data_IF_540924692197
#
_entry.id   IF_540924692197
#
_cell.length_a   1.000
_cell.length_b   1.000
_cell.length_c   1.000
_cell.angle_alpha   90.00
_cell.angle_beta   90.00
_cell.angle_gamma   90.00
#
_symmetry.space_group_name_H-M   'P 1'
#
loop_
_entity.id
_entity.type
_entity.pdbx_description
1 polymer ?
#
# COMPACT_ATOMS: atom_id res chain seq x y z
N UNK A 1 13.31 25.02 16.42
CA UNK A 1 12.30 24.85 15.48
C UNK A 1 11.76 23.45 15.55
N UNK A 2 10.97 22.91 15.95
CA UNK A 2 10.22 21.78 15.67
C UNK A 2 9.64 21.59 14.70
N UNK A 3 10.19 21.37 13.94
CA UNK A 3 9.59 20.30 12.31
C UNK A 3 8.28 20.06 12.19
N UNK A 4 6.85 21.16 12.30
CA UNK A 4 5.73 20.51 12.72
C UNK A 4 5.49 19.23 11.47
N UNK A 5 5.52 17.98 11.29
CA UNK A 5 5.31 17.61 10.38
C UNK A 5 3.86 17.51 10.40
N UNK A 6 3.83 17.51 9.15
CA UNK A 6 2.43 17.18 8.65
C UNK A 6 1.39 16.49 9.04
N UNK A 7 -0.34 16.67 9.36
CA UNK A 7 -0.77 15.21 9.52
C UNK A 7 -0.95 14.72 8.18
N UNK A 8 -1.02 13.55 8.31
CA UNK A 8 -0.87 12.49 7.60
C UNK A 8 -2.86 12.37 7.19
N UNK A 9 -3.27 11.91 5.76
CA UNK A 9 -4.75 11.51 5.86
C UNK A 9 -4.23 9.80 5.60
N UNK A 10 -4.88 9.12 6.38
CA UNK A 10 -5.07 8.15 6.16
C UNK A 10 -6.44 7.29 6.25
N UNK A 11 -6.56 6.18 5.12
CA UNK A 11 -8.16 5.62 5.16
C UNK A 11 -7.92 4.15 6.05
N UNK A 12 -9.03 4.02 6.86
CA UNK A 12 -9.53 2.74 7.06
C UNK A 12 -9.60 1.62 6.46
N UNK A 13 -8.61 0.72 6.68
CA UNK A 13 -8.29 -0.78 6.28
C UNK A 13 -10.19 -1.11 6.48
N UNK A 14 -10.93 -1.42 6.94
CA UNK A 14 -12.53 -1.61 7.85
C UNK A 14 -13.43 -1.12 7.20
N UNK A 15 -13.63 0.20 7.43
CA UNK A 15 -14.81 0.81 6.74
C UNK A 15 -14.40 1.59 5.73
N UNK A 16 -13.70 1.99 5.13
CA UNK A 16 -13.05 3.26 3.83
C UNK A 16 -13.11 4.32 4.75
N UNK A 17 -13.61 4.85 5.95
CA UNK A 17 -13.79 6.47 6.21
C UNK A 17 -11.92 6.99 6.10
N UNK A 18 -11.88 8.43 5.64
CA UNK A 18 -10.52 8.62 5.54
C UNK A 18 -10.53 9.73 6.60
N UNK A 19 -9.41 10.05 7.15
CA UNK A 19 -9.04 10.90 8.75
C UNK A 19 -7.60 11.13 8.62
N UNK A 20 -7.10 12.38 9.50
CA UNK A 20 -6.42 12.40 9.96
C UNK A 20 -5.22 12.27 10.96
N UNK A 21 -4.57 11.45 10.69
CA UNK A 21 -3.43 11.20 11.76
C UNK A 21 -2.12 11.88 12.32
N UNK A 22 -1.89 12.17 13.25
CA UNK A 22 -0.75 12.69 13.96
C UNK A 22 0.47 11.72 13.08
N UNK A 23 1.51 12.41 12.78
CA UNK A 23 2.19 11.77 11.58
C UNK A 23 3.42 10.73 12.56
N UNK A 24 3.47 10.45 14.10
CA UNK A 24 4.17 10.10 14.33
C UNK A 24 2.92 8.72 15.23
N UNK A 25 1.82 8.60 14.80
CA UNK A 25 0.85 7.70 15.66
C UNK A 25 1.07 6.47 14.84
N UNK A 26 1.31 5.35 15.61
CA UNK A 26 1.94 4.05 14.94
C UNK A 26 0.15 3.11 15.42
N UNK A 27 -0.73 3.45 15.98
CA UNK A 27 -2.06 2.84 16.22
C UNK A 27 -3.01 3.75 16.64
N UNK A 28 -4.06 4.46 15.75
CA UNK A 28 -5.11 4.63 15.79
C UNK A 28 -6.39 4.38 15.74
N UNK A 29 -7.70 4.76 16.43
CA UNK A 29 -8.92 4.08 16.47
C UNK A 29 -9.47 5.35 15.20
N UNK A 30 -10.42 4.39 14.52
CA UNK A 30 -11.35 5.00 13.63
C UNK A 30 -12.49 5.43 13.82
N UNK A 31 -12.74 7.04 13.97
CA UNK A 31 -14.01 7.85 14.55
C UNK A 31 -14.98 7.04 14.19
N UNK A 32 -15.10 6.49 12.88
CA UNK A 32 -16.53 6.02 12.20
C UNK A 32 -16.87 4.67 12.74
N UNK A 33 -15.53 3.70 13.04
CA UNK A 33 -15.88 2.26 13.36
C UNK A 33 -15.25 1.97 14.51
N UNK A 34 -14.96 2.92 15.29
CA UNK A 34 -14.34 3.07 16.64
C UNK A 34 -13.04 1.76 16.55
N UNK A 35 -12.26 1.16 15.78
CA UNK A 35 -11.71 -0.18 15.80
C UNK A 35 -10.29 0.14 15.97
N UNK A 36 -9.64 -0.36 16.48
CA UNK A 36 -7.89 0.04 16.35
C UNK A 36 -7.25 -0.41 15.26
N UNK A 37 -6.75 0.84 14.90
CA UNK A 37 -6.32 0.44 13.25
C UNK A 37 -4.81 0.67 13.76
N UNK A 38 -3.82 0.02 12.71
CA UNK A 38 -2.26 0.18 12.74
C UNK A 38 -1.95 1.44 11.35
N UNK A 39 -1.50 2.37 11.84
CA UNK A 39 -1.44 3.22 10.77
C UNK A 39 -0.10 3.24 10.32
N UNK A 40 1.17 2.73 11.51
CA UNK A 40 2.23 1.97 11.21
C UNK A 40 2.97 2.18 9.74
N UNK A 41 3.92 2.78 9.27
CA UNK A 41 4.88 2.44 7.98
C UNK A 41 5.57 1.02 8.82
N UNK A 42 5.34 -0.12 7.50
CA UNK A 42 5.89 -1.38 7.99
C UNK A 42 6.81 -1.47 7.03
N UNK A 43 8.07 -2.09 7.47
CA UNK A 43 9.73 -1.77 6.85
C UNK A 43 9.42 -2.98 7.47
N UNK A 44 9.62 -4.09 5.95
CA UNK A 44 10.53 -5.53 6.39
C UNK A 44 11.75 -5.42 5.80
N UNK A 45 13.09 -6.08 6.44
CA UNK A 45 13.85 -6.15 6.39
C UNK A 45 14.49 -7.32 6.54
N UNK A 46 13.96 -8.37 6.96
CA UNK A 46 14.62 -9.96 6.99
C UNK A 46 13.37 -10.61 6.65
N UNK A 47 12.89 -11.50 7.34
CA UNK A 47 11.77 -12.57 6.84
C UNK A 47 10.71 -12.36 7.89
N UNK A 48 9.35 -11.79 7.39
CA UNK A 48 7.98 -11.23 7.54
C UNK A 48 7.01 -12.79 7.56
N UNK A 49 6.86 -13.77 8.38
CA UNK A 49 5.74 -14.54 8.06
C UNK A 49 4.65 -14.26 8.92
N UNK A 50 3.85 -14.22 8.27
CA UNK A 50 2.06 -13.54 9.42
C UNK A 50 0.83 -14.43 7.89
N UNK A 51 -0.15 -14.44 8.86
CA UNK A 51 -1.20 -14.58 8.16
C UNK A 51 -2.06 -13.76 7.56
N UNK A 52 -1.73 -12.26 7.95
CA UNK A 52 -2.28 -11.54 7.48
C UNK A 52 -1.75 -10.15 8.45
N UNK A 53 -1.31 -9.29 7.33
CA UNK A 53 -0.80 -8.22 7.47
C UNK A 53 -1.48 -6.62 6.79
N UNK A 54 -2.22 -6.01 7.88
CA UNK A 54 -2.60 -4.54 7.25
C UNK A 54 -2.10 -3.48 8.11
N UNK A 55 -1.92 -2.76 6.99
CA UNK A 55 -1.58 -1.47 7.50
C UNK A 55 -2.33 -0.32 6.74
N UNK A 56 -2.54 0.43 7.18
CA UNK A 56 -3.42 2.08 7.05
C UNK A 56 -2.13 3.28 6.15
N UNK A 57 -1.07 2.62 6.82
CA UNK A 57 0.37 3.25 5.88
C UNK A 57 0.77 2.80 5.16
N UNK A 58 2.20 3.09 4.64
CA UNK A 58 3.19 2.56 3.67
C UNK A 58 3.51 1.28 4.31
N UNK A 59 3.90 0.03 3.04
CA UNK A 59 4.82 -1.09 3.10
C UNK A 59 6.08 -1.24 2.22
N UNK A 60 6.95 -1.13 2.87
CA UNK A 60 8.50 -1.32 2.37
C UNK A 60 8.89 -2.56 2.71
N UNK A 61 9.18 -3.46 1.42
CA UNK A 61 10.08 -4.85 2.16
C UNK A 61 11.30 -4.21 1.17
N UNK A 62 12.57 -4.68 1.54
CA UNK A 62 13.98 -4.24 1.39
C UNK A 62 14.15 -5.59 0.64
N UNK A 63 15.21 -5.01 -0.04
CA UNK A 63 15.91 -5.77 -0.76
C UNK A 63 16.11 -7.39 -0.56
N UNK A 64 16.87 -6.99 0.89
CA UNK A 64 17.04 -8.80 1.40
C UNK A 64 15.26 -9.26 2.29
N UNK A 65 14.58 -8.52 2.42
CA UNK A 65 13.35 -8.29 2.97
C UNK A 65 12.05 -9.56 2.20
N UNK A 66 11.80 -10.71 2.62
CA UNK A 66 11.03 -11.54 2.43
C UNK A 66 9.67 -11.46 3.08
N UNK A 67 8.54 -11.05 2.15
CA UNK A 67 7.16 -11.43 3.31
C UNK A 67 6.09 -12.28 2.30
N UNK A 68 5.68 -13.44 3.48
CA UNK A 68 4.93 -14.49 3.44
C UNK A 68 4.07 -14.68 3.55
N UNK A 69 2.80 -13.94 2.95
CA UNK A 69 1.34 -14.15 4.21
C UNK A 69 0.05 -14.19 3.33
N UNK A 70 -0.92 -14.98 3.95
CA UNK A 70 -2.03 -15.08 3.46
C UNK A 70 -2.43 -13.84 2.33
N UNK A 71 -2.59 -12.76 3.23
CA UNK A 71 -3.68 -11.98 2.81
C UNK A 71 -2.43 -10.18 2.98
N UNK A 72 -2.06 -9.25 2.37
CA UNK A 72 -1.57 -8.14 2.65
C UNK A 72 -2.67 -6.94 2.59
N UNK A 73 -2.74 -5.94 3.24
CA UNK A 73 -3.96 -4.56 2.97
C UNK A 73 -3.03 -3.70 3.37
N UNK A 74 -2.61 -2.56 2.27
CA UNK A 74 -2.07 -1.05 2.71
C UNK A 74 -2.84 -0.38 1.80
N UNK A 75 -2.86 1.10 2.48
CA UNK A 75 -3.78 2.11 2.36
C UNK A 75 -2.81 3.09 1.73
N UNK A 76 -1.75 3.11 1.50
CA UNK A 76 -1.14 4.82 1.57
C UNK A 76 -0.13 4.06 -0.05
N UNK A 77 0.44 3.09 0.55
CA UNK A 77 1.25 2.34 -0.77
C UNK A 77 2.12 1.17 -0.42
N UNK A 78 2.77 0.55 -1.51
CA UNK A 78 3.22 -0.48 -1.40
C UNK A 78 4.89 -0.71 -1.78
N UNK A 79 6.07 -0.75 -1.43
CA UNK A 79 6.93 -0.67 -2.35
C UNK A 79 7.44 -1.98 -2.08
N UNK A 80 8.41 -2.97 -2.93
CA UNK A 80 8.80 -4.05 -2.70
C UNK A 80 10.32 -4.09 -3.53
N UNK A 81 11.56 -4.32 -2.94
CA UNK A 81 12.76 -4.47 -3.50
C UNK A 81 13.07 -5.90 -3.51
N UNK A 82 12.36 -6.29 -2.54
CA UNK A 82 12.59 -8.36 -2.11
C UNK A 82 11.92 -9.46 -2.92
N UNK A 83 11.70 -10.12 -1.83
CA UNK A 83 10.37 -10.96 -2.00
C UNK A 83 9.04 -10.75 -1.47
N UNK A 84 7.98 -10.67 -2.60
CA UNK A 84 6.58 -10.75 -2.11
C UNK A 84 5.87 -12.14 -1.98
N UNK A 85 5.26 -12.50 -1.41
CA UNK A 85 4.46 -13.84 -1.23
C UNK A 85 3.15 -13.38 -0.79
N UNK A 86 1.93 -13.09 -1.36
CA UNK A 86 0.93 -12.90 -1.29
C UNK A 86 -0.42 -12.27 -1.74
N UNK A 87 -1.46 -12.47 -1.05
CA UNK A 87 -2.57 -11.82 -1.55
C UNK A 87 -2.58 -10.41 -1.51
N UNK A 88 -2.47 -9.00 -2.44
CA UNK A 88 -1.96 -7.83 -1.91
C UNK A 88 -3.09 -6.70 -2.08
N UNK A 89 -3.98 -6.23 -1.47
CA UNK A 89 -4.60 -5.06 -1.39
C UNK A 89 -4.02 -3.78 -1.37
N UNK A 90 -3.59 -3.02 -2.51
CA UNK A 90 -3.79 -1.44 -2.04
C UNK A 90 -4.37 -0.61 -2.53
N UNK A 91 -4.71 0.64 -2.03
CA UNK A 91 -4.91 1.58 -2.57
C UNK A 91 -4.56 2.27 -2.60
N UNK A 92 -3.19 2.09 -2.61
CA UNK A 92 -1.96 3.45 -2.58
C UNK A 92 -1.86 2.59 -4.29
N UNK A 93 -0.38 3.48 -4.83
CA UNK A 93 0.24 3.48 -5.96
C UNK A 93 1.27 2.16 -5.59
N UNK A 94 1.71 1.10 -6.55
CA UNK A 94 2.60 -0.11 -5.87
C UNK A 94 3.37 -0.07 -6.91
N UNK A 95 4.59 -0.62 -6.33
CA UNK A 95 6.13 -0.03 -6.84
C UNK A 95 6.78 -1.70 -6.99
N UNK A 96 7.54 -1.56 -7.46
CA UNK A 96 8.10 -3.20 -8.11
C UNK A 96 9.10 -2.69 -8.72
N UNK A 97 10.73 -3.29 -7.44
CA UNK A 97 12.28 -2.61 -7.65
C UNK A 97 12.63 -3.82 -8.69
N UNK A 98 13.87 -3.53 -8.69
CA UNK A 98 14.74 -4.02 -10.52
C UNK A 98 15.05 -5.72 -9.83
N UNK A 99 15.35 -5.75 -8.63
CA UNK A 99 15.49 -7.10 -8.07
C UNK A 99 14.13 -7.80 -7.69
N UNK A 100 13.19 -7.41 -7.18
CA UNK A 100 11.81 -7.79 -6.96
C UNK A 100 11.45 -9.09 -7.53
N UNK A 101 10.58 -10.10 -6.23
CA UNK A 101 9.85 -11.07 -7.28
C UNK A 101 8.55 -11.26 -6.49
N UNK A 102 7.47 -10.99 -7.35
CA UNK A 102 6.13 -10.98 -6.65
C UNK A 102 5.44 -12.45 -7.40
N UNK A 103 4.56 -12.91 -5.78
CA UNK A 103 3.87 -14.40 -6.17
C UNK A 103 2.60 -13.97 -5.48
N UNK A 104 1.85 -14.09 -5.92
CA UNK A 104 0.36 -14.33 -6.09
C UNK A 104 -0.38 -12.48 -6.50
N UNK A 105 -1.73 -13.03 -6.02
CA UNK A 105 -2.61 -11.53 -6.45
C UNK A 105 -2.56 -10.09 -5.97
N UNK A 106 -2.49 -9.02 -7.00
CA UNK A 106 -2.26 -7.84 -6.59
C UNK A 106 -3.86 -6.85 -7.43
N UNK A 107 -4.47 -6.18 -6.20
CA UNK A 107 -4.83 -5.31 -6.47
C UNK A 107 -4.64 -4.22 -6.35
N UNK A 108 -4.27 -3.15 -7.13
CA UNK A 108 -4.13 -1.55 -7.01
C UNK A 108 -4.46 -0.51 -8.23
N UNK A 109 -4.53 0.85 -7.76
CA UNK A 109 -5.06 1.65 -8.61
C UNK A 109 -3.90 1.97 -9.60
N UNK A 110 -2.74 2.09 -9.03
CA UNK A 110 -1.37 1.82 -9.94
C UNK A 110 -0.28 1.37 -9.68
N UNK A 111 0.23 0.76 -10.77
CA UNK A 111 1.59 -0.55 -10.69
C UNK A 111 2.69 0.08 -11.44
N UNK A 112 3.52 0.49 -10.70
CA UNK A 112 4.91 0.28 -11.37
C UNK A 112 5.38 -0.17 -11.28
N UNK A 113 6.22 -1.10 -12.74
CA UNK A 113 7.00 -1.72 -12.28
C UNK A 113 8.80 -1.35 -13.26
N UNK A 114 9.61 -1.42 -12.17
CA UNK A 114 11.04 -1.35 -12.87
C UNK A 114 11.83 -2.69 -13.45
N UNK A 115 12.60 -2.36 -14.01
CA UNK A 115 13.08 -3.50 -14.92
C UNK A 115 13.98 -4.37 -14.14
N UNK A 116 14.18 -5.44 -14.68
CA UNK A 116 14.25 -6.79 -13.59
C UNK A 116 13.16 -7.30 -12.76
N UNK A 117 12.31 -6.68 -12.76
CA UNK A 117 11.14 -6.94 -11.43
C UNK A 117 10.87 -8.04 -12.02
N UNK A 118 10.47 -9.29 -11.67
CA UNK A 118 10.07 -10.92 -11.82
C UNK A 118 8.18 -10.89 -11.45
N UNK A 119 7.48 -11.44 -12.23
CA UNK A 119 6.01 -11.34 -11.56
C UNK A 119 5.87 -12.81 -11.68
N UNK A 120 5.53 -13.77 -10.61
CA UNK A 120 5.45 -15.21 -11.51
C UNK A 120 4.17 -15.54 -10.58
N UNK A 121 3.39 -15.57 -11.29
CA UNK A 121 1.73 -16.19 -11.47
C UNK A 121 1.22 -15.16 -10.27
N UNK A 122 -0.71 -15.07 -10.56
CA UNK A 122 -1.39 -14.29 -9.78
C UNK A 122 -2.08 -13.38 -10.66
N UNK A 123 -3.12 -13.13 -10.61
CA UNK A 123 -4.37 -11.99 -10.71
C UNK A 123 -3.83 -10.75 -10.29
N UNK A 124 -3.25 -9.69 -11.56
CA UNK A 124 -3.30 -8.20 -11.28
C UNK A 124 -4.64 -7.60 -11.84
N UNK A 125 -5.04 -6.79 -10.51
CA UNK A 125 -6.28 -5.76 -10.72
C UNK A 125 -5.72 -4.29 -10.85
N UNK A 126 -5.71 -3.65 -12.32
CA UNK A 126 -5.34 -2.22 -11.92
C UNK A 126 -6.79 -1.55 -11.87
N UNK A 127 -7.67 -1.59 -10.96
CA UNK A 127 -8.78 -0.67 -11.31
C UNK A 127 -8.33 0.92 -10.61
N UNK A 128 -8.32 1.56 -11.65
CA UNK A 128 -7.89 2.99 -11.42
C UNK A 128 -8.95 3.86 -10.72
N UNK A 129 -8.51 3.81 -9.14
CA UNK A 129 -10.15 4.84 -8.52
C UNK A 129 -10.34 6.14 -9.46
N UNK A 130 -11.61 5.86 -9.72
CA UNK A 130 -12.23 6.73 -11.26
C UNK A 130 -12.43 8.00 -10.43
N UNK A 131 -11.10 8.62 -10.21
CA UNK A 131 -10.99 10.56 -9.76
C UNK A 131 -10.41 11.23 -10.73
N UNK A 132 -9.56 10.54 -11.63
CA UNK A 132 -8.91 11.17 -12.61
C UNK A 132 -10.08 11.36 -14.15
N UNK A 133 -11.39 12.30 -13.52
CA UNK A 133 -11.85 12.56 -14.28
C UNK A 133 -11.08 12.69 -15.60
N UNK A 134 -11.70 12.69 -16.95
CA UNK A 134 -11.39 12.93 -17.64
C UNK A 134 -12.11 13.94 -18.10
N UNK A 135 -11.54 15.32 -17.27
CA UNK A 135 -11.74 16.68 -18.51
C UNK A 135 -10.94 16.81 -19.40
N UNK A 136 -11.43 15.93 -20.41
CA UNK A 136 -10.85 16.13 -21.58
C UNK A 136 -12.43 16.99 -22.30
N UNK A 137 -12.54 17.70 -21.33
CA UNK A 137 -13.29 19.02 -21.89
C UNK A 137 -12.48 19.83 -22.75
N UNK A 138 -12.15 19.34 -23.92
CA UNK A 138 -11.48 19.72 -25.32
C UNK A 138 -12.94 20.43 -25.76
N UNK A 139 -12.81 21.57 -25.58
CA UNK A 139 -13.95 22.43 -26.50
C UNK A 139 -12.79 22.97 -27.51
N UNK A 140 -13.31 22.65 -28.65
CA UNK A 140 -13.31 22.21 -29.93
C UNK A 140 -13.51 24.19 -30.52
N UNK A 141 -13.24 24.41 -31.58
CA UNK A 141 -13.66 25.11 -32.10
C UNK A 141 -13.81 27.21 -31.25
#
# INVERSE_FOLDING_TARGET
>A
MARKTAPRTVQCYLCGHRFEVGPRAMTTSCPACFKPLRVDDVVVKTLEQVRKLQTCGRIVVQRRGRVCAQFVQAQEGVEVDGVMEAKVVSRGPVRIGPKATWKGDCRAPTLSVESGGTIVGGYFEIAGDSNDACAVRGQRT
#
